data_IF_663411485896
#
_entry.id   IF_663411485896
#
_cell.length_a   1.000
_cell.length_b   1.000
_cell.length_c   1.000
_cell.angle_alpha   90.00
_cell.angle_beta   90.00
_cell.angle_gamma   90.00
#
_symmetry.space_group_name_H-M   'P 1'
#
loop_
_entity.id
_entity.type
_entity.pdbx_description
1 polymer ?
#
# COMPACT_ATOMS: atom_id res chain seq x y z
N UNK A 1 15.21 2.52 -32.79
CA UNK A 1 15.23 3.91 -31.56
C UNK A 1 16.43 4.50 -31.85
N UNK A 2 17.48 4.20 -32.73
CA UNK A 2 18.72 5.34 -33.28
C UNK A 2 18.09 6.29 -34.23
N UNK A 3 16.93 6.60 -34.33
CA UNK A 3 16.67 7.69 -35.57
C UNK A 3 16.04 8.72 -34.86
N UNK A 4 15.41 8.71 -33.42
CA UNK A 4 15.09 9.93 -32.94
C UNK A 4 16.23 10.14 -31.77
N UNK A 5 17.52 9.25 -31.13
CA UNK A 5 18.49 9.62 -30.35
C UNK A 5 18.23 11.00 -30.00
N UNK A 6 18.73 11.98 -31.13
CA UNK A 6 19.17 13.35 -31.05
C UNK A 6 17.84 14.42 -30.60
N UNK A 7 16.98 14.15 -30.45
CA UNK A 7 15.65 14.61 -30.08
C UNK A 7 15.26 14.16 -28.53
N UNK A 8 15.74 13.22 -28.20
CA UNK A 8 15.71 12.69 -27.02
C UNK A 8 16.55 13.44 -25.76
N UNK A 9 15.98 13.89 -24.78
CA UNK A 9 16.89 14.88 -23.78
C UNK A 9 17.48 13.47 -22.56
N UNK A 10 16.56 12.42 -22.59
CA UNK A 10 16.89 11.43 -21.31
C UNK A 10 15.56 10.44 -21.37
N UNK A 11 15.30 9.23 -20.93
CA UNK A 11 14.41 8.66 -20.99
C UNK A 11 14.65 7.33 -19.55
N UNK A 12 13.58 7.16 -18.99
CA UNK A 12 13.98 6.48 -17.28
C UNK A 12 12.74 5.62 -17.31
N UNK A 13 12.83 4.29 -16.74
CA UNK A 13 11.50 3.59 -16.61
C UNK A 13 11.29 3.27 -14.85
N UNK A 14 10.60 3.79 -13.96
CA UNK A 14 10.64 3.38 -12.53
C UNK A 14 9.30 2.81 -12.94
N UNK A 15 9.04 2.15 -11.29
CA UNK A 15 7.80 2.24 -10.50
C UNK A 15 6.84 3.10 -9.84
N UNK A 16 5.78 3.14 -10.74
CA UNK A 16 4.74 4.36 -10.04
C UNK A 16 4.22 4.10 -9.29
N UNK A 17 2.81 3.27 -9.61
CA UNK A 17 1.81 2.77 -7.85
C UNK A 17 2.16 1.36 -7.39
N UNK A 18 3.07 1.14 -6.35
CA UNK A 18 3.13 -0.54 -5.77
C UNK A 18 2.52 -0.92 -4.62
N UNK A 19 2.09 -1.49 -4.43
CA UNK A 19 0.77 -1.92 -3.75
C UNK A 19 1.11 -4.02 -3.35
N UNK A 20 1.92 -3.75 -2.02
CA UNK A 20 1.82 -4.96 -1.59
C UNK A 20 0.74 -5.22 -0.72
N UNK A 21 0.11 -7.10 -0.27
CA UNK A 21 -0.79 -7.36 0.49
C UNK A 21 0.01 -8.29 1.21
N UNK A 22 -0.13 -8.24 2.78
CA UNK A 22 0.02 -8.71 4.01
C UNK A 22 -0.65 -10.03 4.18
N UNK A 23 -0.53 -11.36 4.21
CA UNK A 23 -1.38 -12.08 4.61
C UNK A 23 -0.70 -13.29 5.72
N UNK A 24 -1.71 -13.85 6.30
CA UNK A 24 -1.29 -15.04 7.39
C UNK A 24 -1.79 -16.21 6.55
N UNK A 25 -1.27 -16.50 5.98
CA UNK A 25 -1.85 -17.94 5.57
C UNK A 25 -2.78 -18.90 5.85
N UNK A 26 -1.52 -19.68 7.14
CA UNK A 26 -3.08 -20.23 7.38
C UNK A 26 -4.01 -19.90 8.32
N UNK A 27 -4.25 -18.89 8.87
CA UNK A 27 -5.34 -18.40 8.82
C UNK A 27 -6.54 -17.74 7.61
N UNK A 28 -6.35 -18.38 6.38
CA UNK A 28 -7.56 -18.43 5.28
C UNK A 28 -8.58 -19.15 5.30
N UNK A 29 -8.44 -20.03 6.74
CA UNK A 29 -9.57 -20.99 6.72
C UNK A 29 -10.25 -21.59 8.56
N UNK A 30 -11.42 -22.06 8.51
CA UNK A 30 -12.03 -21.91 9.42
C UNK A 30 -11.02 -22.61 10.99
N UNK A 31 -10.48 -23.75 10.21
CA UNK A 31 -10.11 -24.44 11.01
C UNK A 31 -8.43 -24.00 11.56
N UNK A 32 -7.33 -23.06 10.78
CA UNK A 32 -6.46 -22.27 11.20
C UNK A 32 -6.41 -21.57 11.84
N UNK A 33 -8.04 -20.69 11.97
CA UNK A 33 -8.38 -19.71 12.75
C UNK A 33 -8.58 -20.80 14.62
N UNK A 34 -9.12 -21.62 14.29
CA UNK A 34 -9.20 -22.73 16.12
C UNK A 34 -8.32 -22.94 16.10
N UNK A 35 -7.15 -23.64 15.37
CA UNK A 35 -5.95 -23.81 15.75
C UNK A 35 -5.20 -22.70 16.56
N UNK A 36 -5.00 -21.54 15.45
CA UNK A 36 -4.61 -20.74 16.49
C UNK A 36 -4.68 -19.99 17.62
N UNK A 37 -6.34 -19.44 17.35
CA UNK A 37 -6.84 -19.49 18.82
C UNK A 37 -6.66 -20.16 20.12
N UNK A 38 -6.60 -21.74 19.77
CA UNK A 38 -5.91 -22.94 21.07
C UNK A 38 -4.69 -22.76 20.98
N UNK A 39 -3.82 -22.53 20.08
CA UNK A 39 -1.66 -21.93 20.66
C UNK A 39 -2.34 -20.69 21.53
N UNK A 40 -3.22 -19.71 20.95
CA UNK A 40 -3.46 -18.81 22.20
C UNK A 40 -4.32 -18.87 23.36
N UNK A 41 -4.05 -19.89 24.01
CA UNK A 41 -4.79 -20.41 25.13
C UNK A 41 -6.16 -20.13 25.28
N UNK A 42 -7.05 -20.41 24.18
CA UNK A 42 -8.33 -20.09 24.43
C UNK A 42 -8.81 -21.01 24.60
N UNK A 43 -9.89 -21.77 25.09
CA UNK A 43 -10.73 -23.04 25.22
C UNK A 43 -11.51 -22.88 24.95
N UNK A 44 -12.48 -21.62 24.79
CA UNK A 44 -13.81 -21.25 24.67
C UNK A 44 -13.75 -20.77 23.24
N UNK A 45 -14.47 -21.29 22.05
CA UNK A 45 -14.43 -20.33 20.52
C UNK A 45 -15.82 -19.73 20.86
N UNK A 46 -15.60 -17.88 20.28
CA UNK A 46 -16.40 -17.24 20.30
C UNK A 46 -16.12 -15.89 19.47
N UNK A 47 -17.13 -14.88 18.65
CA UNK A 47 -17.13 -13.62 18.39
C UNK A 47 -16.36 -12.78 19.28
N UNK A 48 -16.64 -12.86 20.78
CA UNK A 48 -15.82 -12.04 22.13
C UNK A 48 -14.46 -12.62 21.73
N UNK A 49 -14.20 -13.89 21.96
CA UNK A 49 -12.68 -14.46 21.63
C UNK A 49 -11.58 -13.77 20.76
N UNK A 50 -12.72 -13.44 19.46
CA UNK A 50 -12.03 -13.50 17.98
C UNK A 50 -12.07 -11.58 18.38
N UNK A 51 -13.19 -10.98 19.39
CA UNK A 51 -13.02 -9.61 19.52
C UNK A 51 -11.62 -9.13 20.55
N UNK A 52 -11.34 -9.88 21.07
CA UNK A 52 -10.35 -9.60 22.39
C UNK A 52 -9.30 -9.35 21.59
N UNK A 53 -8.94 -10.26 20.44
CA UNK A 53 -8.07 -9.39 19.89
C UNK A 53 -7.88 -8.58 18.81
N UNK A 54 -9.10 -7.67 18.96
CA UNK A 54 -9.35 -7.02 17.93
C UNK A 54 -9.22 -5.54 18.74
N UNK A 55 -9.63 -5.66 19.99
CA UNK A 55 -9.73 -4.75 20.99
C UNK A 55 -8.28 -4.60 21.23
N UNK A 56 -7.30 -5.83 21.47
CA UNK A 56 -6.20 -5.55 22.02
C UNK A 56 -5.55 -4.69 20.82
N UNK A 57 -5.50 -5.12 19.65
CA UNK A 57 -4.72 -4.59 18.59
C UNK A 57 -5.37 -2.95 18.12
N UNK A 58 -6.56 -2.34 18.03
CA UNK A 58 -6.82 -1.36 18.48
C UNK A 58 -6.07 -0.46 19.48
N UNK A 59 -6.53 -1.12 20.59
CA UNK A 59 -6.16 -0.28 22.00
C UNK A 59 -4.18 -0.36 21.53
N UNK A 60 -3.46 -1.05 21.03
CA UNK A 60 -2.07 -0.70 20.73
C UNK A 60 -2.16 0.34 19.77
N UNK A 61 -2.80 0.80 18.43
CA UNK A 61 -2.66 1.47 17.40
C UNK A 61 -2.85 2.87 18.29
N UNK A 62 -4.24 2.98 18.84
CA UNK A 62 -4.31 3.86 19.57
C UNK A 62 -3.15 4.43 20.74
N UNK A 63 -2.53 3.66 21.54
CA UNK A 63 -1.73 3.60 22.29
C UNK A 63 -0.51 4.23 21.84
N UNK A 64 -0.27 3.89 20.79
CA UNK A 64 1.27 4.33 19.76
C UNK A 64 0.61 5.97 19.04
N UNK A 65 -0.58 6.46 18.69
CA UNK A 65 -0.99 7.54 18.25
C UNK A 65 -1.16 8.38 19.14
N UNK A 66 -1.60 7.97 20.13
CA UNK A 66 -1.81 9.22 21.51
C UNK A 66 -0.11 9.45 21.92
N UNK A 67 0.95 8.65 22.13
CA UNK A 67 2.51 8.81 22.71
C UNK A 67 2.77 9.49 21.37
N UNK A 68 2.86 9.03 20.57
CA UNK A 68 3.28 10.31 19.33
C UNK A 68 2.75 11.40 18.64
N UNK A 69 1.26 11.92 19.40
CA UNK A 69 0.39 13.09 19.03
C UNK A 69 -0.18 12.87 17.14
N UNK A 70 -0.36 11.70 17.31
CA UNK A 70 -0.90 11.38 15.56
C UNK A 70 -2.42 11.55 15.09
N UNK A 71 -2.93 12.55 14.68
CA UNK A 71 -4.35 13.22 14.45
C UNK A 71 -4.61 11.64 13.66
N UNK A 72 -5.89 10.98 14.36
CA UNK A 72 -7.05 10.37 13.95
C UNK A 72 -8.21 10.22 13.38
N UNK A 73 -8.87 10.52 11.99
CA UNK A 73 -9.65 10.92 11.46
C UNK A 73 -10.75 9.66 11.06
N UNK A 74 -12.28 9.72 11.12
CA UNK A 74 -13.08 9.01 10.49
C UNK A 74 -13.20 9.44 9.54
N UNK A 75 -12.87 8.52 7.83
CA UNK A 75 -12.70 8.77 7.10
C UNK A 75 -14.28 9.08 6.73
N UNK A 76 -15.73 8.47 7.01
CA UNK A 76 -16.62 8.42 6.01
C UNK A 76 -17.18 9.87 6.49
N UNK A 77 -16.53 10.95 8.05
CA UNK A 77 -16.99 12.17 9.01
C UNK A 77 -16.33 13.35 7.67
N UNK A 78 -15.07 12.54 7.12
CA UNK A 78 -13.77 13.63 6.58
C UNK A 78 -14.03 14.37 4.69
N UNK A 79 -15.47 13.68 3.86
CA UNK A 79 -15.47 13.89 2.84
C UNK A 79 -15.83 13.25 1.97
N UNK A 80 -17.11 11.88 3.09
CA UNK A 80 -17.75 11.21 1.91
C UNK A 80 -17.58 10.34 0.67
N UNK A 81 -16.11 9.56 1.03
CA UNK A 81 -16.32 8.58 0.12
C UNK A 81 -15.94 8.26 -1.38
N UNK A 82 -15.44 8.95 -1.85
CA UNK A 82 -15.14 9.05 -3.60
C UNK A 82 -13.38 8.21 -3.41
N UNK A 83 -13.80 7.51 -4.11
CA UNK A 83 -12.03 6.65 -4.44
C UNK A 83 -11.16 7.39 -4.85
N UNK A 84 -9.95 7.28 -4.26
CA UNK A 84 -9.02 8.37 -4.53
C UNK A 84 -8.73 9.26 -3.33
N UNK A 85 -10.12 9.42 -2.40
CA UNK A 85 -9.99 11.08 -2.00
C UNK A 85 -9.15 10.74 -0.71
N UNK A 86 -8.79 10.05 -0.18
CA UNK A 86 -7.73 9.55 0.99
C UNK A 86 -6.59 9.56 0.84
N UNK A 87 -5.62 9.60 0.06
CA UNK A 87 -4.35 10.08 -0.45
C UNK A 87 -4.21 11.72 -0.90
N UNK A 88 -5.18 12.00 -1.76
CA UNK A 88 -5.54 13.12 -1.70
C UNK A 88 -5.60 14.37 -0.40
N UNK A 89 -6.69 14.07 -0.02
CA UNK A 89 -6.77 14.35 1.21
C UNK A 89 -5.36 14.46 2.48
N UNK A 90 -4.41 13.12 2.49
CA UNK A 90 -3.34 13.78 2.91
C UNK A 90 -2.39 14.65 2.57
N UNK A 91 -1.95 14.34 1.00
CA UNK A 91 -1.48 15.36 0.56
C UNK A 91 -1.71 16.98 0.62
N UNK A 92 -2.81 16.92 0.39
CA UNK A 92 -3.32 18.57 0.36
C UNK A 92 -3.07 18.91 2.17
N UNK A 93 -3.49 18.16 3.23
CA UNK A 93 -3.60 18.22 4.77
C UNK A 93 -2.30 18.51 5.19
N UNK A 94 -1.25 17.69 5.09
CA UNK A 94 -0.08 17.19 5.70
C UNK A 94 1.35 16.85 5.08
N UNK A 95 1.15 16.69 3.94
CA UNK A 95 2.14 16.54 3.21
C UNK A 95 2.77 17.91 2.68
N UNK A 96 3.55 18.85 3.81
CA UNK A 96 4.48 20.10 3.26
C UNK A 96 5.49 19.49 2.05
N UNK A 97 5.31 21.03 1.51
CA UNK A 97 6.30 21.17 0.47
C UNK A 97 7.70 20.83 1.07
N UNK A 98 8.68 20.79 2.50
CA UNK A 98 9.73 20.72 3.07
C UNK A 98 9.86 19.44 2.93
N UNK A 99 11.42 19.54 2.76
CA UNK A 99 11.95 17.59 3.10
C UNK A 99 11.99 17.46 4.25
N UNK A 100 10.59 16.02 4.56
CA UNK A 100 10.57 15.56 5.71
C UNK A 100 12.12 14.52 6.14
N UNK A 101 12.42 15.03 7.12
CA UNK A 101 13.70 14.26 7.77
C UNK A 101 13.40 12.89 8.41
N UNK A 102 14.27 11.76 7.87
CA UNK A 102 13.76 10.72 8.22
C UNK A 102 12.28 9.84 8.22
N UNK A 103 11.83 9.27 9.07
CA UNK A 103 10.66 8.43 9.21
C UNK A 103 9.71 9.19 9.95
N UNK A 104 8.22 9.64 9.41
CA UNK A 104 7.54 10.55 10.14
C UNK A 104 6.22 10.16 9.85
N UNK A 105 5.09 10.38 10.57
CA UNK A 105 3.85 9.61 10.48
C UNK A 105 2.92 10.59 10.10
N UNK A 106 2.33 11.38 9.44
CA UNK A 106 0.92 12.06 8.77
C UNK A 106 0.08 11.99 9.88
N UNK A 107 -0.65 10.73 9.70
CA UNK A 107 -2.01 10.73 10.21
C UNK A 107 -2.37 9.10 10.00
N UNK A 108 -3.64 8.66 11.05
CA UNK A 108 -4.21 7.64 10.59
C UNK A 108 -5.49 8.33 10.17
N UNK A 109 -6.05 7.67 9.40
CA UNK A 109 -7.40 7.57 8.44
C UNK A 109 -8.15 5.91 9.35
N UNK A 110 -9.81 6.00 9.64
CA UNK A 110 -10.22 5.02 9.89
C UNK A 110 -11.04 4.86 9.12
N UNK A 111 -11.65 3.31 8.55
CA UNK A 111 -12.90 3.16 7.81
C UNK A 111 -13.49 2.01 8.21
N UNK A 112 -14.39 1.64 7.27
CA UNK A 112 -15.54 0.40 8.10
C UNK A 112 -15.72 -0.16 6.01
N UNK A 113 -15.06 -0.96 6.25
CA UNK A 113 -15.00 -2.00 5.04
C UNK A 113 -15.41 -3.21 5.15
N UNK A 114 -15.98 -4.08 4.19
CA UNK A 114 -17.08 -5.47 4.59
C UNK A 114 -15.76 -6.32 3.49
N UNK A 115 -15.35 -6.96 4.08
CA UNK A 115 -14.12 -7.89 4.23
C UNK A 115 -14.10 -9.25 4.11
N UNK A 116 -13.44 -10.38 4.10
CA UNK A 116 -13.91 -11.66 4.44
C UNK A 116 -12.89 -12.04 5.51
N UNK A 117 -13.67 -12.45 6.66
CA UNK A 117 -13.19 -12.82 7.89
C UNK A 117 -14.02 -13.77 8.56
N UNK A 118 -14.45 -14.46 9.72
CA UNK A 118 -14.84 -14.85 10.43
C UNK A 118 -15.53 -14.91 11.73
N UNK A 119 -16.78 -15.82 11.83
CA UNK A 119 -17.82 -15.09 13.13
C UNK A 119 -17.78 -16.84 13.33
N UNK A 120 -18.32 -16.98 14.53
CA UNK A 120 -18.71 -18.23 15.27
C UNK A 120 -20.26 -17.99 15.56
N UNK A 121 -20.62 -19.51 15.48
CA UNK A 121 -21.77 -19.70 16.42
C UNK A 121 -21.49 -21.20 16.46
N UNK A 122 -22.55 -21.15 18.07
CA UNK A 122 -22.90 -22.22 18.98
C UNK A 122 -23.90 -22.82 18.26
N UNK A 123 -24.08 -24.52 18.42
CA UNK A 123 -24.92 -24.95 17.59
C UNK A 123 -24.93 -26.92 18.87
N UNK A 124 -26.34 -27.18 18.25
CA UNK A 124 -26.59 -27.91 19.17
C UNK A 124 -26.68 -29.46 18.48
N UNK A 125 -25.27 -30.15 18.43
CA UNK A 125 -25.94 -31.94 17.89
C UNK A 125 -26.56 -32.85 17.94
N UNK A 126 -26.49 -33.78 16.91
CA UNK A 126 -28.06 -34.65 17.14
C UNK A 126 -27.40 -35.24 18.52
N UNK A 127 -26.48 -35.55 19.00
CA UNK A 127 -26.68 -35.96 20.83
C UNK A 127 -26.80 -34.84 21.54
N UNK A 128 -27.48 -33.75 21.50
CA UNK A 128 -28.02 -33.13 22.11
C UNK A 128 -27.10 -32.10 22.93
N UNK A 129 -25.77 -32.37 22.42
CA UNK A 129 -24.41 -31.41 23.02
C UNK A 129 -23.87 -30.42 22.15
N UNK A 130 -23.86 -29.45 23.14
CA UNK A 130 -23.39 -27.97 22.53
C UNK A 130 -22.17 -27.92 21.93
N UNK A 131 -21.90 -27.39 20.76
CA UNK A 131 -20.36 -27.07 20.18
C UNK A 131 -20.24 -25.75 19.56
N UNK A 132 -19.24 -25.41 19.30
CA UNK A 132 -18.69 -24.31 18.75
C UNK A 132 -18.44 -24.30 17.60
N UNK A 133 -18.54 -23.84 16.17
CA UNK A 133 -18.32 -23.72 14.72
C UNK A 133 -18.46 -22.22 14.22
N UNK A 134 -16.91 -22.10 13.86
CA UNK A 134 -16.50 -20.84 13.05
C UNK A 134 -16.64 -21.07 11.83
N UNK A 135 -17.16 -20.07 11.21
CA UNK A 135 -17.11 -19.68 9.59
C UNK A 135 -16.87 -18.79 9.11
N UNK A 136 -16.51 -18.76 7.74
CA UNK A 136 -16.52 -18.04 6.55
C UNK A 136 -17.67 -16.87 6.58
N UNK A 137 -17.18 -15.37 6.54
CA UNK A 137 -18.54 -14.36 6.16
C UNK A 137 -17.98 -13.64 5.68
N UNK A 138 -18.43 -12.51 4.98
CA UNK A 138 -17.90 -10.99 4.77
C UNK A 138 -18.95 -10.23 5.90
N UNK A 139 -17.89 -9.32 6.67
CA UNK A 139 -18.40 -8.56 7.63
C UNK A 139 -17.99 -7.16 7.42
N UNK A 140 -18.62 -5.71 7.73
CA UNK A 140 -17.75 -4.60 7.54
C UNK A 140 -16.73 -4.61 8.69
N UNK A 141 -15.56 -4.61 8.79
CA UNK A 141 -14.37 -4.51 9.81
C UNK A 141 -13.97 -2.77 9.56
N UNK A 142 -13.36 -2.65 10.79
CA UNK A 142 -12.47 -1.59 11.17
C UNK A 142 -11.18 -1.40 9.98
N UNK A 143 -10.88 -0.95 9.27
CA UNK A 143 -9.84 -0.61 8.87
C UNK A 143 -8.38 0.43 9.20
N UNK A 144 -7.39 0.59 9.39
CA UNK A 144 -6.69 1.57 9.81
C UNK A 144 -5.78 1.79 8.97
N UNK A 145 -5.70 2.89 8.02
CA UNK A 145 -5.21 3.41 7.06
C UNK A 145 -3.73 4.36 7.95
N UNK A 146 -2.61 3.86 8.09
CA UNK A 146 -1.79 4.71 8.48
C UNK A 146 -0.63 5.15 7.44
N UNK A 147 -1.11 6.39 7.56
CA UNK A 147 -0.28 7.44 6.31
C UNK A 147 0.99 8.08 6.77
N UNK A 148 2.67 7.95 5.95
CA UNK A 148 3.63 8.12 6.90
C UNK A 148 4.41 8.58 5.24
N UNK A 149 5.66 9.47 5.81
CA UNK A 149 7.07 9.30 5.01
C UNK A 149 7.90 8.59 5.53
N UNK A 150 8.65 7.70 4.46
CA UNK A 150 9.30 6.32 4.67
C UNK A 150 10.74 7.04 4.35
N UNK A 151 11.95 7.22 4.96
CA UNK A 151 12.90 7.35 5.09
C UNK A 151 13.72 6.60 3.92
N UNK A 152 13.15 5.59 3.21
CA UNK A 152 13.66 5.08 1.95
C UNK A 152 12.83 5.16 0.64
N UNK A 153 11.18 5.32 0.82
CA UNK A 153 10.63 5.18 0.07
C UNK A 153 9.80 6.78 -0.77
N UNK A 154 10.05 7.21 0.76
CA UNK A 154 9.48 9.14 0.37
C UNK A 154 8.35 8.73 1.52
N UNK A 155 7.13 9.83 0.45
CA UNK A 155 5.65 9.94 0.90
C UNK A 155 4.90 10.58 -0.03
N UNK A 156 3.43 10.47 0.23
CA UNK A 156 3.08 9.61 1.12
C UNK A 156 3.09 8.25 0.90
N UNK A 157 3.30 7.28 1.78
CA UNK A 157 3.07 6.52 1.71
C UNK A 157 1.72 5.51 2.96
N UNK A 158 1.12 4.25 2.86
CA UNK A 158 0.42 3.87 3.76
C UNK A 158 0.40 2.46 4.01
N UNK A 159 0.16 1.96 5.44
CA UNK A 159 0.15 0.87 5.90
C UNK A 159 -1.70 0.57 6.12
N UNK A 160 -1.95 -0.21 5.89
CA UNK A 160 -3.49 -0.81 6.03
C UNK A 160 -3.81 -1.84 6.77
N UNK A 161 -4.06 -1.85 7.88
CA UNK A 161 -4.37 -3.21 8.41
C UNK A 161 -5.92 -2.84 9.08
N UNK A 162 -6.19 -4.12 8.79
CA UNK A 162 -7.85 -4.83 9.31
C UNK A 162 -7.58 -4.92 10.76
N UNK A 163 -8.30 -4.70 11.39
CA UNK A 163 -8.52 -4.80 12.66
C UNK A 163 -9.11 -6.38 13.09
N UNK A 164 -9.34 -6.83 12.31
CA UNK A 164 -9.77 -8.23 12.83
C UNK A 164 -9.80 -9.32 11.96
N UNK A 165 -9.57 -10.63 12.19
CA UNK A 165 -9.08 -11.88 11.79
C UNK A 165 -9.13 -12.21 10.39
N UNK A 166 -8.71 -12.10 9.53
CA UNK A 166 -7.16 -12.58 10.08
C UNK A 166 -5.90 -12.02 9.35
N UNK A 167 -6.23 -10.10 10.12
CA UNK A 167 -5.89 -9.41 10.04
C UNK A 167 -5.04 -8.83 8.87
N UNK A 168 -5.89 -9.49 7.60
CA UNK A 168 -4.88 -8.91 6.17
C UNK A 168 -4.11 -7.21 6.46
N UNK A 169 -3.20 -6.88 5.82
CA UNK A 169 -2.77 -5.94 5.49
C UNK A 169 -2.71 -5.54 3.84
N UNK A 170 -2.00 -4.00 3.90
CA UNK A 170 -1.91 -3.26 2.43
C UNK A 170 -1.08 -2.23 2.60
N UNK A 171 0.06 -2.80 1.54
CA UNK A 171 1.17 -1.59 2.15
C UNK A 171 1.59 -0.80 0.62
N UNK A 172 1.28 0.56 0.51
CA UNK A 172 1.45 1.06 -0.54
C UNK A 172 2.80 2.45 -0.42
N UNK A 173 3.65 2.02 -1.65
CA UNK A 173 4.18 3.24 -1.88
C UNK A 173 4.19 3.94 -3.27
N UNK A 174 4.44 5.10 -3.66
CA UNK A 174 4.97 6.17 -5.09
C UNK A 174 6.54 5.73 -5.63
N UNK A 175 7.07 4.53 -6.61
CA UNK A 175 8.49 4.94 -6.96
C UNK A 175 9.46 5.80 -7.22
N UNK A 176 7.93 7.03 -7.92
CA UNK A 176 8.30 8.48 -8.46
C UNK A 176 8.98 9.10 -6.86
N UNK A 177 8.21 8.79 -6.10
CA UNK A 177 8.37 9.51 -4.78
C UNK A 177 9.87 8.47 -3.56
N UNK A 178 10.35 7.66 -4.16
CA UNK A 178 11.18 7.13 -3.55
C UNK A 178 12.57 7.83 -4.37
N UNK A 179 12.43 8.13 -5.84
CA UNK A 179 13.31 8.09 -6.32
C UNK A 179 13.77 9.93 -5.99
N UNK A 180 13.00 10.66 -6.32
CA UNK A 180 12.51 11.89 -5.77
C UNK A 180 13.49 12.15 -4.29
N UNK A 181 13.28 11.43 -3.29
CA UNK A 181 14.00 11.21 -2.17
C UNK A 181 15.60 11.13 -2.24
N UNK A 182 15.62 9.54 -2.88
CA UNK A 182 17.10 9.86 -3.31
C UNK A 182 17.34 10.75 -3.85
N UNK A 183 17.56 11.70 -5.09
CA UNK A 183 17.99 12.59 -5.77
C UNK A 183 17.82 13.74 -4.87
N UNK A 184 17.14 14.20 -3.88
CA UNK A 184 17.24 14.91 -2.58
C UNK A 184 18.14 15.19 -1.90
N UNK A 185 18.73 13.64 -1.49
CA UNK A 185 20.07 12.87 -0.38
C UNK A 185 20.85 13.20 -1.23
N UNK A 186 20.97 13.34 -2.38
CA UNK A 186 22.19 13.67 -3.31
C UNK A 186 22.25 14.89 -3.35
N UNK A 187 21.52 16.19 -3.36
CA UNK A 187 21.30 17.57 -3.91
C UNK A 187 21.44 17.70 -5.32
N UNK A 188 20.74 16.64 -6.07
CA UNK A 188 20.49 16.81 -7.34
C UNK A 188 19.19 17.86 -7.50
N UNK A 189 19.49 18.52 -8.39
CA UNK A 189 18.04 19.65 -8.51
C UNK A 189 17.86 18.77 -9.97
N UNK A 190 16.10 19.37 -10.04
CA UNK A 190 15.18 18.15 -10.89
C UNK A 190 13.89 19.12 -10.50
N UNK A 191 12.98 18.86 -11.75
CA UNK A 191 12.00 19.37 -11.95
C UNK A 191 10.85 18.41 -12.09
N UNK A 192 9.96 18.35 -11.72
CA UNK A 192 8.93 17.30 -12.06
C UNK A 192 7.55 18.39 -13.00
N UNK A 193 6.95 17.60 -13.63
CA UNK A 193 5.44 17.92 -14.07
C UNK A 193 4.26 16.84 -13.72
N UNK A 194 3.95 16.60 -12.74
CA UNK A 194 2.79 15.30 -11.72
C UNK A 194 3.98 14.64 -11.77
N UNK A 195 3.74 13.17 -11.81
CA UNK A 195 4.74 12.40 -11.14
C UNK A 195 6.44 12.33 -12.05
N UNK A 196 5.86 12.98 -13.58
CA UNK A 196 7.62 12.94 -14.40
C UNK A 196 8.38 13.75 -14.24
N UNK A 197 9.64 12.87 -14.39
CA UNK A 197 10.68 13.77 -14.38
C UNK A 197 11.46 14.99 -15.75
N UNK A 198 11.20 16.12 -15.88
CA UNK A 198 10.83 16.46 -17.09
C UNK A 198 12.75 17.97 -16.92
N UNK A 199 12.96 18.00 -16.06
CA UNK A 199 14.57 17.78 -15.61
C UNK A 199 15.24 17.45 -14.72
N UNK A 200 16.45 16.76 -14.87
CA UNK A 200 17.22 16.61 -13.96
C UNK A 200 18.47 16.75 -14.46
N UNK A 201 19.55 16.87 -13.37
CA UNK A 201 20.88 17.32 -13.49
C UNK A 201 21.99 16.49 -13.97
N UNK A 202 21.47 15.23 -13.33
CA UNK A 202 22.08 14.19 -13.38
C UNK A 202 21.21 12.82 -14.22
N UNK A 203 21.03 12.60 -15.56
CA UNK A 203 19.74 11.46 -15.65
C UNK A 203 20.28 10.13 -15.55
N UNK A 204 21.48 10.22 -15.17
CA UNK A 204 22.21 8.70 -14.55
C UNK A 204 21.74 8.16 -13.56
N UNK A 205 21.54 9.33 -11.99
CA UNK A 205 21.35 9.14 -11.34
C UNK A 205 19.67 8.95 -10.56
N UNK A 206 18.88 9.01 -11.87
CA UNK A 206 17.54 8.16 -11.66
C UNK A 206 17.72 6.87 -11.71
N UNK A 207 18.55 6.47 -12.93
CA UNK A 207 18.69 4.77 -13.09
C UNK A 207 19.26 4.41 -12.19
N UNK A 208 20.18 4.54 -11.34
CA UNK A 208 20.93 4.50 -10.13
C UNK A 208 20.08 4.68 -8.93
N UNK A 209 19.15 5.58 -8.73
CA UNK A 209 17.98 5.34 -7.99
C UNK A 209 16.88 4.21 -8.11
N UNK A 210 16.36 3.87 -9.00
CA UNK A 210 15.71 2.98 -9.38
C UNK A 210 16.21 1.39 -8.94
N UNK A 211 17.48 1.27 -9.43
CA UNK A 211 18.16 0.15 -9.14
C UNK A 211 18.39 0.28 -7.66
N UNK A 212 18.67 0.67 -6.93
CA UNK A 212 19.24 1.12 -5.58
C UNK A 212 17.72 0.41 -4.89
N UNK A 213 16.90 0.49 -5.50
CA UNK A 213 15.09 0.07 -4.69
C UNK A 213 15.18 -1.42 -4.94
N UNK A 214 15.83 -2.16 -4.65
CA UNK A 214 15.56 -3.62 -4.47
C UNK A 214 13.94 -4.09 -3.38
N UNK A 215 13.63 -5.10 -3.77
CA UNK A 215 12.33 -6.00 -3.04
C UNK A 215 12.73 -6.26 -1.65
N UNK A 216 14.05 -6.55 -1.37
CA UNK A 216 14.46 -6.77 0.10
C UNK A 216 14.05 -5.49 1.21
N UNK A 217 15.08 -4.31 0.54
CA UNK A 217 14.57 -2.97 1.41
C UNK A 217 13.25 -2.39 1.56
N UNK A 218 12.42 -2.42 0.20
CA UNK A 218 11.36 -2.75 0.77
C UNK A 218 10.21 -3.10 1.83
N UNK A 219 11.05 -4.77 2.21
CA UNK A 219 10.37 -5.64 2.73
C UNK A 219 11.01 -5.37 4.05
N UNK A 220 12.23 -5.05 4.38
CA UNK A 220 12.36 -4.30 5.51
C UNK A 220 11.65 -3.28 6.52
N UNK A 221 11.09 -2.22 5.23
CA UNK A 221 10.76 -1.09 5.67
C UNK A 221 9.24 -1.50 6.18
N UNK A 222 8.77 -2.52 5.36
CA UNK A 222 7.18 -2.95 5.45
C UNK A 222 7.10 -3.76 7.04
N UNK A 223 8.40 -4.55 7.18
CA UNK A 223 8.41 -4.79 8.69
C UNK A 223 8.47 -3.93 9.53
N UNK A 224 9.56 -2.95 9.53
CA UNK A 224 9.40 -1.69 10.26
C UNK A 224 8.35 -0.95 10.73
N UNK A 225 6.95 -0.77 9.92
CA UNK A 225 6.41 -0.06 9.62
C UNK A 225 5.34 -1.10 10.55
N UNK A 226 5.15 -2.14 10.48
CA UNK A 226 4.54 -3.35 10.89
C UNK A 226 5.05 -3.77 12.30
N UNK A 227 5.90 -3.20 12.91
CA UNK A 227 6.69 -3.87 13.92
C UNK A 227 6.25 -2.60 15.04
N UNK A 228 5.63 -0.96 14.52
CA UNK A 228 5.11 -0.15 15.20
C UNK A 228 4.22 -0.41 15.31
N UNK A 229 2.91 -0.82 14.74
CA UNK A 229 1.79 -0.86 14.72
C UNK A 229 0.76 -2.23 15.02
N UNK A 230 1.22 -3.52 14.85
CA UNK A 230 0.56 -4.42 14.12
C UNK A 230 1.06 -5.40 15.94
N UNK A 231 0.90 -4.78 16.97
CA UNK A 231 1.15 -5.39 17.76
C UNK A 231 -0.10 -5.47 18.84
N UNK A 232 -0.58 -6.65 20.13
CA UNK A 232 -1.51 -6.43 20.93
C UNK A 232 -1.52 -5.68 21.90
N UNK A 233 -2.21 -5.03 22.56
CA UNK A 233 -1.97 -4.66 23.83
C UNK A 233 -2.50 -5.79 24.79
N UNK A 234 -1.87 -5.63 26.36
CA UNK A 234 -1.85 -6.77 27.27
C UNK A 234 -1.92 -5.58 28.66
N UNK A 235 -2.33 -4.23 28.54
CA UNK A 235 -2.14 -3.26 29.34
C UNK A 235 -1.30 -2.84 29.53
N UNK A 236 0.31 -3.47 30.70
CA UNK A 236 1.04 -3.66 30.66
C UNK A 236 2.40 -2.93 29.61
N UNK A 237 2.18 -3.91 28.47
CA UNK A 237 2.88 -3.96 27.21
C UNK A 237 2.40 -4.58 26.39
N UNK A 238 2.85 -4.03 24.94
CA UNK A 238 1.97 -4.37 23.92
C UNK A 238 3.16 -5.56 22.58
N UNK A 239 2.60 -6.67 22.56
CA UNK A 239 3.02 -7.69 21.98
C UNK A 239 2.56 -8.24 20.35
N UNK A 240 3.24 -8.91 19.41
CA UNK A 240 3.04 -9.30 18.51
C UNK A 240 3.16 -11.22 18.30
N UNK A 241 1.87 -12.03 18.37
CA UNK A 241 2.62 -13.55 18.60
C UNK A 241 3.46 -14.27 17.49
N UNK A 242 4.57 -14.58 17.88
CA UNK A 242 4.73 -15.60 16.81
C UNK A 242 4.21 -16.10 15.82
N UNK A 243 2.78 -16.80 16.58
CA UNK A 243 1.93 -17.04 15.56
C UNK A 243 1.01 -16.21 14.71
N UNK A 244 1.32 -15.08 14.57
CA UNK A 244 0.97 -13.58 13.62
C UNK A 244 1.92 -13.44 12.71
N UNK A 245 2.36 -13.73 11.42
CA UNK A 245 3.54 -13.67 10.72
C UNK A 245 2.65 -13.26 9.71
N UNK A 246 2.93 -12.25 8.70
CA UNK A 246 2.73 -11.90 7.36
C UNK A 246 3.45 -11.90 6.27
N UNK A 247 3.24 -12.65 5.39
CA UNK A 247 4.02 -13.61 4.32
C UNK A 247 3.37 -12.11 3.02
N UNK A 248 3.98 -11.12 2.24
CA UNK A 248 4.30 -10.24 1.55
C UNK A 248 4.00 -10.51 0.16
N UNK A 249 3.09 -10.26 -0.63
CA UNK A 249 2.75 -10.07 -2.46
C UNK A 249 2.67 -9.13 -2.94
N UNK A 250 3.13 -9.51 -4.17
CA UNK A 250 3.29 -8.20 -4.58
C UNK A 250 1.28 -8.31 -5.16
N UNK A 251 0.40 -7.08 -5.34
CA UNK A 251 -0.56 -7.25 -5.97
C UNK A 251 -1.50 -6.33 -6.55
N UNK A 252 -0.36 -5.06 -6.92
CA UNK A 252 -0.50 -3.87 -8.47
C UNK A 252 1.24 -3.11 -7.57
N UNK A 253 1.10 -3.52 -9.33
CA UNK A 253 2.74 -3.20 -9.68
C UNK A 253 2.54 -2.06 -11.11
N UNK A 254 2.41 -1.13 -11.07
CA UNK A 254 2.48 -0.23 -12.14
C UNK A 254 3.93 0.40 -12.36
N UNK A 255 4.45 -0.05 -13.64
CA UNK A 255 5.79 0.70 -14.41
C UNK A 255 5.55 1.95 -15.55
N UNK A 256 6.35 2.90 -15.16
CA UNK A 256 6.19 4.42 -15.96
C UNK A 256 7.23 4.53 -16.36
N UNK A 257 6.73 4.16 -17.77
CA UNK A 257 8.19 4.39 -18.78
C UNK A 257 7.86 6.00 -19.32
N UNK A 258 9.27 6.61 -19.32
CA UNK A 258 8.96 8.25 -19.89
C UNK A 258 10.29 8.37 -20.81
N UNK A 259 9.90 9.32 -21.51
CA UNK A 259 10.59 9.96 -22.93
C UNK A 259 10.52 11.24 -23.29
N UNK A 260 11.47 11.97 -22.39
CA UNK A 260 11.81 13.00 -22.84
C UNK A 260 12.16 13.69 -23.90
N UNK A 261 12.01 14.93 -24.77
CA UNK A 261 12.18 14.94 -26.16
C UNK A 261 13.07 16.34 -26.06
N UNK A 262 13.40 16.31 -26.44
CA UNK A 262 14.27 18.49 -25.81
C UNK A 262 13.62 19.47 -26.60
N UNK A 263 12.33 18.89 -27.70
CA UNK A 263 11.29 20.05 -28.30
C UNK A 263 9.96 19.67 -28.07
N UNK A 264 9.04 20.09 -27.39
CA UNK A 264 7.47 19.61 -27.75
C UNK A 264 7.15 19.77 -29.18
N UNK A 265 7.77 20.33 -30.09
CA UNK A 265 6.93 20.97 -31.14
C UNK A 265 7.26 19.39 -31.80
N UNK A 266 8.50 18.78 -31.77
CA UNK A 266 8.87 17.63 -32.26
C UNK A 266 8.42 16.51 -31.75
N UNK A 267 7.81 16.27 -30.19
CA UNK A 267 7.04 15.53 -29.64
C UNK A 267 5.95 15.62 -29.96
N UNK A 268 5.37 16.27 -30.25
CA UNK A 268 3.54 16.77 -31.28
C UNK A 268 3.67 15.84 -32.48
N UNK A 269 4.72 16.30 -33.14
CA UNK A 269 4.81 15.22 -34.47
C UNK A 269 5.48 13.94 -34.52
N UNK A 270 5.96 13.48 -33.83
CA UNK A 270 6.16 12.31 -33.66
C UNK A 270 4.99 11.39 -32.82
N UNK A 271 4.03 12.20 -31.85
CA UNK A 271 3.21 11.53 -31.85
C UNK A 271 1.82 11.42 -32.40
N UNK A 272 1.67 12.66 -33.33
CA UNK A 272 0.23 12.71 -34.80
C UNK A 272 0.85 11.36 -35.38
N UNK A 273 2.63 11.45 -35.72
CA UNK A 273 2.45 10.51 -36.55
C UNK A 273 1.64 9.13 -36.36
N UNK A 274 2.35 8.84 -34.78
CA UNK A 274 1.98 7.54 -34.53
C UNK A 274 0.11 7.25 -34.15
N UNK A 275 -0.62 8.29 -33.74
CA UNK A 275 -1.34 8.53 -33.61
C UNK A 275 -2.12 7.94 -35.17
N UNK A 276 -2.02 8.76 -36.07
CA UNK A 276 -2.40 8.50 -37.75
C UNK A 276 -1.78 7.26 -38.12
N UNK A 277 -0.78 6.79 -38.04
CA UNK A 277 -0.65 5.08 -38.18
C UNK A 277 -1.25 4.14 -37.33
N UNK A 278 -1.67 3.93 -36.20
CA UNK A 278 -2.34 3.60 -34.98
C UNK A 278 -3.98 3.67 -35.09
N UNK A 279 -4.62 4.75 -36.18
CA UNK A 279 -5.98 5.09 -36.19
C UNK A 279 -6.44 4.10 -37.38
N UNK A 280 -5.19 3.88 -38.28
CA UNK A 280 -5.54 3.28 -39.86
C UNK A 280 -5.64 1.89 -39.54
N UNK A 281 -5.14 1.27 -38.51
CA UNK A 281 -5.51 -0.28 -38.36
C UNK A 281 -6.66 -0.83 -37.62
N UNK A 282 -7.51 -0.01 -38.18
CA UNK A 282 -9.00 -0.30 -38.25
C UNK A 282 -9.92 -0.21 -39.68
N UNK A 283 -8.98 0.38 -40.39
CA UNK A 283 -10.15 0.51 -42.14
C UNK A 283 -9.87 -0.72 -42.60
N UNK A 284 -10.72 -0.79 -43.24
CA UNK A 284 -11.15 -2.26 -43.88
C UNK A 284 -9.96 -2.88 -45.32
N UNK A 285 -8.98 -1.83 -45.48
CA UNK A 285 -8.43 -1.55 -46.43
C UNK A 285 -6.58 -2.05 -45.65
N UNK A 286 -6.51 -2.06 -44.39
CA UNK A 286 -5.60 -2.24 -43.82
C UNK A 286 -5.47 -4.04 -43.11
N UNK A 287 -6.30 -4.41 -43.12
CA UNK A 287 -6.66 -6.32 -43.00
C UNK A 287 -6.10 -6.66 -44.09
N UNK A 288 -6.54 -6.41 -45.31
CA UNK A 288 -5.50 -7.12 -46.63
C UNK A 288 -4.57 -7.34 -46.77
N UNK A 289 -4.01 -6.51 -46.07
CA UNK A 289 -2.08 -6.57 -46.31
C UNK A 289 -1.56 -7.28 -45.18
N UNK A 290 -2.11 -7.84 -44.17
CA UNK A 290 -1.68 -8.82 -42.61
C UNK A 290 -1.81 -10.15 -43.06
N UNK A 291 -2.45 -10.30 -44.35
CA UNK A 291 -2.55 -12.28 -44.80
C UNK A 291 -1.68 -11.95 -45.89
#
# INVERSE_FOLDING_TARGET
MQQFSQNIKFKYSCFDRVVLRGYIRWLFFPAGVVKFLRLMGFRKLSNGVMRILTDQLNAHILKVAQAKEIPIHWWPSVDGGKDGAKQKFVQDKYVSPSPCKGDHIYCILTDKEPIRTFACRELISKNLLTYEKLYDCRKPVKQYYIYFHDQLLGGPCYLKISSYLPFQCEFYFNGHNAIALQLDKQGLHYRRHGNAFVEVDDPDAIQNAVESLHGRAVLTRITYWMNLFFKFDKGKYSTCSKYLQHEWYLSQVEISSNIVFRSARFCTSVFERILDKFQRLGLPESITRIL
#
